data_IF_941808614963
#
_entry.id   IF_941808614963
#
_cell.length_a   1.000
_cell.length_b   1.000
_cell.length_c   1.000
_cell.angle_alpha   90.00
_cell.angle_beta   90.00
_cell.angle_gamma   90.00
#
_symmetry.space_group_name_H-M   'P 1'
#
loop_
_entity.id
_entity.type
_entity.pdbx_description
1 polymer ?
#
# COMPACT_ATOMS: atom_id res chain seq x y z
N UNK A 1 34.58 18.60 -12.84
CA UNK A 1 34.73 17.97 -11.47
C UNK A 1 33.19 18.32 -10.63
N UNK A 2 32.73 19.56 -10.45
CA UNK A 2 31.98 19.95 -9.82
C UNK A 2 30.58 20.08 -9.98
N UNK A 3 30.31 20.39 -10.87
CA UNK A 3 29.10 19.58 -12.01
C UNK A 3 28.68 18.13 -11.42
N UNK A 4 29.49 17.24 -11.66
CA UNK A 4 28.96 16.06 -11.45
C UNK A 4 28.53 15.74 -9.91
N UNK A 5 29.90 16.21 -9.03
CA UNK A 5 29.28 16.07 -7.67
C UNK A 5 28.35 16.79 -6.60
N UNK A 6 27.71 17.98 -7.68
CA UNK A 6 26.42 18.13 -7.54
C UNK A 6 25.57 17.46 -7.76
N UNK A 7 25.20 16.90 -8.82
CA UNK A 7 24.12 15.67 -9.20
C UNK A 7 24.25 14.28 -8.04
N UNK A 8 25.29 14.10 -7.85
CA UNK A 8 25.46 12.66 -6.73
C UNK A 8 24.93 13.71 -5.26
N UNK A 9 25.00 14.81 -4.90
CA UNK A 9 24.33 14.94 -3.75
C UNK A 9 22.75 15.40 -4.07
N UNK A 10 22.74 15.89 -4.75
CA UNK A 10 21.30 15.95 -5.15
C UNK A 10 20.26 14.53 -5.80
N UNK A 11 21.60 13.28 -6.43
CA UNK A 11 20.47 12.50 -5.99
C UNK A 11 20.74 11.67 -4.86
N UNK A 12 21.72 11.43 -4.11
CA UNK A 12 21.84 11.09 -2.54
C UNK A 12 20.44 11.50 -1.81
N UNK A 13 20.63 13.23 -1.53
CA UNK A 13 19.44 14.13 -0.97
C UNK A 13 18.28 13.44 -1.81
N UNK A 14 17.52 13.28 -2.60
CA UNK A 14 16.07 12.97 -3.46
C UNK A 14 16.22 11.45 -2.83
N UNK A 15 17.25 10.57 -2.73
CA UNK A 15 17.02 9.13 -2.30
C UNK A 15 16.72 9.28 -1.06
N UNK A 16 17.21 10.48 0.05
CA UNK A 16 16.95 10.25 1.29
C UNK A 16 15.79 10.51 2.10
N UNK A 17 14.87 11.17 1.41
CA UNK A 17 13.49 11.75 1.11
C UNK A 17 12.83 10.75 0.84
N UNK A 18 12.91 9.42 0.15
CA UNK A 18 12.30 8.32 0.00
C UNK A 18 11.53 8.09 1.71
N UNK A 19 10.70 8.53 2.58
CA UNK A 19 10.87 8.01 3.67
C UNK A 19 10.41 6.38 3.14
N UNK A 20 10.95 5.30 4.09
CA UNK A 20 10.45 4.08 3.68
C UNK A 20 9.46 3.68 4.66
N UNK A 21 8.09 3.72 4.08
CA UNK A 21 7.04 3.41 4.60
C UNK A 21 7.06 2.17 4.68
N UNK A 22 6.75 1.35 5.66
CA UNK A 22 6.68 0.21 5.93
C UNK A 22 4.97 -0.22 5.16
N UNK A 23 4.72 -0.65 3.85
CA UNK A 23 3.53 -0.65 3.56
C UNK A 23 3.54 -2.84 3.67
N UNK A 24 2.31 -3.35 4.42
CA UNK A 24 2.21 -4.46 4.35
C UNK A 24 0.56 -4.59 3.68
N UNK A 25 0.21 -5.69 2.31
CA UNK A 25 -0.20 -5.86 1.81
C UNK A 25 -1.26 -7.03 2.19
N UNK A 26 -2.36 -7.24 2.46
CA UNK A 26 -2.72 -8.45 2.73
C UNK A 26 -4.11 -9.19 2.46
N UNK A 27 -4.63 -9.75 1.60
CA UNK A 27 -5.72 -10.34 1.15
C UNK A 27 -6.59 -10.79 1.77
N UNK A 28 -7.37 -10.71 2.55
CA UNK A 28 -8.89 -11.20 3.14
C UNK A 28 -9.91 -11.66 2.20
N UNK A 29 -10.79 -12.80 2.38
CA UNK A 29 -11.98 -13.20 2.10
C UNK A 29 -13.04 -12.95 2.83
N UNK A 30 -14.81 -12.62 2.63
CA UNK A 30 -14.90 -12.65 3.34
C UNK A 30 -16.59 -13.14 2.00
N UNK A 31 -17.61 -13.60 3.40
CA UNK A 31 -19.25 -14.12 2.35
C UNK A 31 -20.27 -13.04 2.65
N UNK A 32 -21.05 -12.64 1.66
CA UNK A 32 -22.34 -11.85 2.02
C UNK A 32 -23.35 -12.51 3.16
N UNK A 33 -23.40 -10.82 4.09
CA UNK A 33 -24.38 -11.76 4.83
C UNK A 33 -23.43 -12.11 6.20
N UNK A 34 -22.01 -12.46 6.11
CA UNK A 34 -20.77 -12.75 7.38
C UNK A 34 -20.03 -11.63 7.67
N UNK A 35 -19.15 -12.29 8.10
CA UNK A 35 -17.85 -11.02 8.86
C UNK A 35 -16.57 -11.72 8.16
N UNK A 36 -15.93 -10.64 8.53
CA UNK A 36 -14.19 -10.84 8.27
C UNK A 36 -13.61 -10.32 9.27
N UNK A 37 -12.03 -10.51 9.51
CA UNK A 37 -11.30 -10.04 9.98
C UNK A 37 -10.04 -8.81 9.74
N UNK A 38 -10.37 -7.67 9.50
CA UNK A 38 -9.63 -6.74 8.70
C UNK A 38 -7.95 -6.96 9.96
N UNK A 39 -7.01 -7.28 9.40
CA UNK A 39 -5.63 -7.72 10.45
C UNK A 39 -4.87 -6.25 10.09
N UNK A 40 -4.99 -5.99 11.00
CA UNK A 40 -3.74 -4.10 11.19
C UNK A 40 -2.99 -4.79 12.43
N UNK A 41 -1.87 -4.79 13.01
CA UNK A 41 -0.38 -5.20 13.97
C UNK A 41 0.95 -5.05 13.66
N UNK A 42 1.02 -3.96 14.67
CA UNK A 42 2.35 -3.41 14.47
C UNK A 42 3.34 -4.35 14.79
N UNK A 43 4.52 -3.73 14.09
CA UNK A 43 5.64 -4.65 14.48
C UNK A 43 6.70 -4.17 15.81
N UNK A 44 6.21 -2.90 15.93
CA UNK A 44 6.87 -2.75 17.42
C UNK A 44 5.81 -2.92 19.02
N UNK A 45 6.98 -3.61 19.79
CA UNK A 45 6.39 -4.18 20.74
C UNK A 45 6.36 -3.25 22.13
N UNK A 46 7.20 -1.78 22.20
CA UNK A 46 7.11 -0.46 22.62
C UNK A 46 6.14 0.07 22.45
N UNK A 47 4.79 -0.19 21.87
CA UNK A 47 3.86 1.13 21.72
C UNK A 47 2.88 1.24 22.98
N UNK A 48 3.13 2.57 23.48
CA UNK A 48 2.29 3.06 24.53
C UNK A 48 1.10 3.96 23.83
N UNK A 49 -0.47 3.26 23.99
CA UNK A 49 -1.52 3.64 23.83
C UNK A 49 -1.59 5.12 23.69
N UNK A 50 -1.45 5.54 24.58
CA UNK A 50 -1.64 7.18 24.82
C UNK A 50 -0.83 8.38 23.44
N UNK A 51 0.41 7.31 22.88
CA UNK A 51 1.07 7.89 22.04
C UNK A 51 0.94 7.76 20.94
N UNK A 52 0.04 6.92 20.33
CA UNK A 52 -0.66 6.06 19.23
C UNK A 52 -1.79 6.67 18.52
N UNK A 53 -1.93 6.82 17.64
CA UNK A 53 -3.69 7.01 17.24
C UNK A 53 -3.26 6.22 15.75
N UNK A 54 -4.73 5.25 15.42
CA UNK A 54 -5.01 4.14 14.77
C UNK A 54 -5.65 5.03 14.05
N UNK A 55 -5.88 4.71 12.41
CA UNK A 55 -7.29 5.30 11.81
C UNK A 55 -7.01 3.96 10.84
N UNK A 56 -8.54 3.81 10.35
CA UNK A 56 -9.15 2.85 9.25
C UNK A 56 -9.94 3.98 8.47
N UNK A 57 -9.54 3.13 7.13
CA UNK A 57 -9.73 3.73 6.33
C UNK A 57 -10.20 3.30 5.13
N UNK A 58 -11.33 3.81 4.25
CA UNK A 58 -11.60 2.71 2.57
C UNK A 58 -10.98 3.19 1.69
N UNK A 59 -11.54 2.45 0.75
CA UNK A 59 -10.28 3.32 -0.75
C UNK A 59 -10.95 4.44 -0.72
N UNK A 60 -12.19 5.44 -0.55
CA UNK A 60 -12.10 6.23 -1.04
C UNK A 60 -12.11 7.21 0.41
N UNK A 61 -11.29 7.28 1.29
CA UNK A 61 -10.69 7.62 2.31
C UNK A 61 -11.79 8.35 3.72
N UNK A 62 -12.69 7.23 3.72
CA UNK A 62 -13.78 7.57 4.78
C UNK A 62 -13.68 6.76 6.03
N UNK A 63 -14.25 7.02 7.05
CA UNK A 63 -13.70 7.44 8.52
C UNK A 63 -14.76 5.57 8.90
N UNK A 64 -13.65 4.79 9.20
CA UNK A 64 -14.21 3.64 9.45
C UNK A 64 -13.82 3.67 11.05
N UNK A 65 -12.80 3.72 11.45
CA UNK A 65 -13.30 3.50 13.12
C UNK A 65 -11.30 4.56 13.12
N UNK A 66 -11.44 5.13 14.34
CA UNK A 66 -10.48 6.43 14.43
C UNK A 66 -10.08 6.19 16.25
N UNK A 67 -8.75 5.19 16.68
CA UNK A 67 -8.57 5.22 17.98
C UNK A 67 -7.65 6.24 17.68
N UNK A 68 -7.85 7.48 18.92
CA UNK A 68 -6.81 8.24 19.21
C UNK A 68 -6.57 8.49 21.12
N UNK A 69 -5.40 8.18 20.78
CA UNK A 69 -4.20 8.25 22.57
C UNK A 69 -5.00 6.91 22.62
N UNK A 70 -5.35 6.24 22.59
CA UNK A 70 -6.14 4.97 23.32
C UNK A 70 -7.62 4.73 23.54
N UNK A 71 -8.20 6.07 23.00
CA UNK A 71 -9.65 6.14 22.84
C UNK A 71 -10.00 6.20 21.65
N UNK A 72 -11.42 5.50 21.67
CA UNK A 72 -12.08 5.31 20.66
C UNK A 72 -12.88 6.61 20.11
N UNK A 73 -12.99 7.12 18.72
CA UNK A 73 -13.25 8.33 18.23
C UNK A 73 -14.63 7.95 17.19
N UNK A 74 -15.61 7.96 17.49
CA UNK A 74 -16.42 7.33 16.05
C UNK A 74 -17.53 8.49 15.64
N UNK A 75 -17.27 10.05 16.04
CA UNK A 75 -17.93 11.17 15.94
C UNK A 75 -17.57 11.13 14.43
N UNK A 76 -16.92 10.76 14.11
CA UNK A 76 -16.22 10.96 12.03
C UNK A 76 -16.85 9.80 11.23
N UNK A 77 -17.31 8.35 12.36
CA UNK A 77 -17.60 7.42 11.46
C UNK A 77 -18.48 7.03 10.08
N UNK A 78 -18.13 7.19 9.37
CA UNK A 78 -18.73 7.32 7.84
C UNK A 78 -20.57 5.75 8.24
N UNK A 79 -21.98 6.45 8.09
CA UNK A 79 -23.10 5.63 7.88
C UNK A 79 -22.62 4.06 8.04
N UNK A 80 -21.85 4.15 6.36
CA UNK A 80 -22.04 2.88 6.06
C UNK A 80 -21.41 1.71 6.93
N UNK A 81 -20.49 2.26 7.76
CA UNK A 81 -19.62 1.40 8.64
C UNK A 81 -20.29 1.69 10.27
N UNK A 82 -21.61 2.26 10.96
CA UNK A 82 -22.56 2.40 12.28
C UNK A 82 -22.74 0.66 12.02
N UNK A 83 -22.58 0.56 13.58
CA UNK A 83 -22.67 -0.94 14.18
C UNK A 83 -22.63 -1.78 13.32
N UNK A 84 -21.58 -1.82 12.29
CA UNK A 84 -20.72 -2.70 11.83
C UNK A 84 -19.35 -3.27 11.88
N UNK A 85 -18.41 -2.64 12.88
CA UNK A 85 -17.16 -2.41 13.22
C UNK A 85 -17.51 -3.11 14.90
N UNK A 86 -16.62 -4.03 14.53
CA UNK A 86 -15.93 -4.52 15.96
C UNK A 86 -14.53 -4.27 16.55
N UNK A 87 -14.12 -4.07 17.73
CA UNK A 87 -13.12 -3.84 18.00
C UNK A 87 -12.52 -4.82 19.43
N UNK A 88 -10.72 -5.15 19.11
CA UNK A 88 -10.71 -5.74 20.15
C UNK A 88 -9.89 -4.95 21.18
N UNK A 89 -10.58 -4.27 22.27
CA UNK A 89 -9.29 -3.49 23.28
C UNK A 89 -8.43 -3.83 23.86
N UNK A 90 -8.71 -5.73 24.43
CA UNK A 90 -7.82 -5.97 25.50
C UNK A 90 -6.66 -6.12 24.52
N UNK A 91 -6.38 -6.18 22.89
CA UNK A 91 -5.41 -6.72 22.18
C UNK A 91 -4.63 -5.41 21.88
N UNK A 92 -5.34 -4.20 21.76
CA UNK A 92 -4.06 -3.07 21.50
C UNK A 92 -3.07 -3.18 22.45
N UNK A 93 -2.89 -3.45 23.63
CA UNK A 93 -1.38 -3.71 24.46
C UNK A 93 -0.68 -4.07 23.38
N UNK A 94 -0.69 -5.34 23.04
CA UNK A 94 -0.38 -5.92 21.89
C UNK A 94 0.06 -5.45 20.80
N UNK A 95 -0.12 -4.04 20.28
CA UNK A 95 -0.36 -3.81 19.00
C UNK A 95 -0.79 -4.35 18.03
N UNK A 96 -1.90 -5.18 18.06
CA UNK A 96 -3.01 -5.82 17.58
C UNK A 96 -4.40 -4.61 17.51
N UNK A 97 -4.38 -3.50 15.99
CA UNK A 97 -5.84 -2.86 16.12
C UNK A 97 -6.29 -3.55 14.60
N UNK A 98 -6.46 -4.68 14.80
CA UNK A 98 -7.46 -5.42 14.12
C UNK A 98 -8.79 -5.22 14.01
N UNK A 99 -9.85 -5.12 13.16
CA UNK A 99 -11.16 -4.34 13.06
C UNK A 99 -11.70 -6.06 12.23
N UNK A 100 -13.38 -6.14 13.48
CA UNK A 100 -13.89 -6.96 13.02
C UNK A 100 -14.96 -6.84 11.68
N UNK A 101 -15.27 -6.63 10.35
CA UNK A 101 -16.41 -6.17 9.42
C UNK A 101 -17.43 -7.43 9.34
N UNK A 102 -18.72 -6.78 9.87
CA UNK A 102 -19.52 -7.73 10.13
C UNK A 102 -21.45 -7.09 9.46
N UNK A 103 -21.86 -7.95 8.94
CA UNK A 103 -23.15 -8.09 7.60
C UNK A 103 -22.37 -7.62 6.32
N UNK A 104 -21.56 -8.24 5.74
CA UNK A 104 -20.70 -7.76 4.52
C UNK A 104 -21.98 -8.16 3.75
N UNK A 105 -21.40 -7.25 2.72
CA UNK A 105 -22.52 -6.61 1.32
C UNK A 105 -21.60 -6.78 0.28
N UNK A 106 -22.15 -6.75 -0.52
CA UNK A 106 -21.22 -6.49 -2.34
C UNK A 106 -20.17 -5.29 -2.39
N UNK A 107 -20.95 -4.26 -1.86
CA UNK A 107 -20.36 -2.69 -1.57
C UNK A 107 -19.24 -2.45 -0.70
N UNK A 108 -19.02 -3.65 0.19
CA UNK A 108 -17.66 -3.75 0.71
C UNK A 108 -16.22 -4.88 0.80
N UNK A 109 -16.53 -5.09 -0.80
CA UNK A 109 -15.56 -5.33 -1.86
C UNK A 109 -14.43 -4.05 -2.11
N UNK A 110 -13.23 -4.14 -1.99
CA UNK A 110 -12.29 -3.11 -2.00
C UNK A 110 -11.34 -3.10 -0.98
N UNK A 111 -10.24 -1.79 -0.85
CA UNK A 111 -9.19 -1.66 -0.07
C UNK A 111 -9.52 -1.21 1.22
N UNK A 112 -9.05 -1.39 2.02
CA UNK A 112 -9.27 -0.87 3.06
C UNK A 112 -7.87 -0.79 3.92
N UNK A 113 -7.51 0.54 4.81
CA UNK A 113 -6.43 1.29 5.16
C UNK A 113 -5.94 1.00 6.63
N UNK A 114 -5.30 0.76 7.38
CA UNK A 114 -4.82 1.33 8.49
C UNK A 114 -3.72 1.66 8.69
N UNK A 115 -3.70 2.63 9.35
CA UNK A 115 -2.58 3.60 9.72
C UNK A 115 -1.73 3.76 10.88
N UNK A 116 -0.89 3.32 11.18
CA UNK A 116 -0.50 3.68 12.49
C UNK A 116 0.55 4.64 13.19
N UNK A 117 0.48 5.64 13.61
CA UNK A 117 0.70 7.02 13.36
C UNK A 117 2.40 6.99 14.36
N UNK A 118 2.27 6.39 15.52
CA UNK A 118 3.73 6.46 16.00
C UNK A 118 4.68 5.70 15.18
N UNK A 119 4.20 4.50 14.43
CA UNK A 119 5.14 3.59 14.33
C UNK A 119 5.75 4.15 12.56
N UNK A 120 4.77 4.92 12.11
CA UNK A 120 4.48 5.25 10.59
C UNK A 120 4.15 4.04 10.10
N UNK A 121 3.67 3.03 10.53
CA UNK A 121 2.92 1.53 9.90
C UNK A 121 1.67 1.82 8.87
N UNK A 122 1.65 1.54 7.98
CA UNK A 122 0.69 1.39 6.75
C UNK A 122 -0.07 -0.23 6.52
N UNK A 123 -0.67 -0.63 6.50
CA UNK A 123 -1.68 -1.76 6.69
C UNK A 123 -2.61 -1.19 5.47
N UNK A 124 -2.58 -2.32 4.21
CA UNK A 124 -3.12 -2.45 3.18
C UNK A 124 -4.19 -3.75 3.55
N UNK A 125 -5.27 -3.72 3.67
CA UNK A 125 -6.43 -5.07 3.40
C UNK A 125 -7.15 -5.36 2.31
N UNK A 126 -7.12 -6.08 1.38
CA UNK A 126 -8.29 -6.39 -0.27
C UNK A 126 -8.88 -7.29 0.41
N UNK A 127 -10.24 -6.41 0.80
CA UNK A 127 -11.07 -7.65 0.59
C UNK A 127 -12.07 -7.84 -0.48
N UNK A 128 -12.07 -9.15 -0.70
CA UNK A 128 -12.62 -9.87 -1.76
C UNK A 128 -14.46 -10.38 -1.22
N UNK A 129 -15.44 -9.77 -1.87
CA UNK A 129 -16.41 -10.88 -1.51
C UNK A 129 -16.83 -12.02 -2.20
N UNK A 130 -17.42 -12.97 -1.76
CA UNK A 130 -17.73 -13.86 -2.19
C UNK A 130 -19.39 -14.57 -2.03
N UNK A 131 -20.15 -14.44 -3.00
CA UNK A 131 -21.46 -15.18 -3.28
C UNK A 131 -21.17 -16.31 -1.94
N UNK A 132 -21.93 -16.50 -0.82
CA UNK A 132 -22.30 -17.48 -0.27
C UNK A 132 -21.94 -18.85 -1.28
N UNK A 133 -22.21 -20.09 -0.78
CA UNK A 133 -22.08 -21.38 -1.68
C UNK A 133 -23.85 -21.19 -1.59
N UNK A 134 -23.88 -21.31 -3.35
CA UNK A 134 -25.38 -21.36 -4.13
C UNK A 134 -25.65 -22.51 -3.11
N UNK A 135 -27.21 -23.29 -2.99
CA UNK A 135 -27.52 -24.53 -2.59
C UNK A 135 -26.84 -25.09 -4.47
N UNK A 136 -27.25 -26.32 -4.12
CA UNK A 136 -26.30 -27.19 -5.03
C UNK A 136 -27.13 -27.25 -6.11
N UNK A 137 -27.28 -26.96 -7.64
CA UNK A 137 -27.98 -27.65 -8.03
C UNK A 137 -28.12 -28.96 -8.23
N UNK A 138 -29.64 -29.25 -8.98
CA UNK A 138 -29.67 -30.92 -8.71
C UNK A 138 -28.92 -31.51 -9.60
N UNK A 139 -28.49 -32.75 -9.67
CA UNK A 139 -26.93 -33.21 -9.62
C UNK A 139 -27.80 -33.27 -11.92
N UNK A 140 -27.14 -32.58 -12.64
CA UNK A 140 -26.81 -32.55 -13.81
C UNK A 140 -25.74 -33.27 -14.36
N UNK A 141 -24.91 -34.52 -15.06
CA UNK A 141 -24.06 -35.06 -15.42
C UNK A 141 -22.94 -34.47 -16.00
N UNK A 142 -21.90 -34.68 -15.79
CA UNK A 142 -20.69 -34.69 -16.64
C UNK A 142 -20.20 -33.45 -17.73
N UNK A 143 -19.39 -32.99 -17.56
CA UNK A 143 -18.06 -33.03 -18.38
C UNK A 143 -16.54 -32.12 -17.39
N UNK A 144 -15.95 -32.76 -16.86
CA UNK A 144 -14.23 -32.44 -16.84
C UNK A 144 -13.93 -31.09 -18.01
N UNK A 145 -13.78 -29.54 -18.03
CA UNK A 145 -12.61 -29.61 -18.19
C UNK A 145 -11.66 -28.45 -17.75
N UNK A 146 -10.64 -28.57 -17.06
CA UNK A 146 -9.72 -28.41 -16.51
C UNK A 146 -9.44 -27.02 -17.22
N UNK A 147 -8.97 -26.24 -16.97
CA UNK A 147 -8.32 -25.31 -17.58
C UNK A 147 -8.01 -24.15 -17.01
N UNK A 148 -6.73 -24.09 -16.46
CA UNK A 148 -5.92 -23.54 -16.09
C UNK A 148 -5.27 -22.65 -16.44
N UNK A 149 -5.97 -20.70 -16.24
CA UNK A 149 -4.96 -19.90 -16.76
C UNK A 149 -5.37 -18.70 -15.88
N UNK A 150 -4.31 -18.70 -14.82
CA UNK A 150 -4.11 -17.26 -14.19
C UNK A 150 -3.54 -16.53 -15.27
N UNK A 151 -4.25 -15.21 -14.92
CA UNK A 151 -3.09 -14.13 -15.75
C UNK A 151 -1.91 -13.84 -15.12
N UNK A 152 -0.80 -14.03 -15.44
CA UNK A 152 0.24 -13.49 -15.48
C UNK A 152 0.89 -12.10 -15.79
N UNK A 153 0.39 -11.59 -14.64
CA UNK A 153 0.72 -10.13 -14.43
C UNK A 153 1.78 -9.97 -14.61
N UNK A 154 2.64 -9.75 -16.02
CA UNK A 154 4.10 -9.16 -16.42
C UNK A 154 3.70 -7.44 -15.51
N UNK A 155 4.50 -7.64 -14.27
CA UNK A 155 4.84 -6.46 -13.49
C UNK A 155 6.02 -6.10 -14.33
N UNK A 156 5.78 -5.29 -15.20
CA UNK A 156 6.69 -3.86 -15.77
C UNK A 156 7.80 -3.80 -14.82
N UNK A 157 8.76 -4.35 -15.02
CA UNK A 157 10.05 -3.93 -13.63
C UNK A 157 10.50 -2.65 -14.39
N UNK A 158 9.91 -1.56 -13.76
CA UNK A 158 10.07 -0.27 -13.80
C UNK A 158 11.90 -0.12 -13.56
N UNK A 159 12.51 -0.95 -12.94
CA UNK A 159 13.85 -0.23 -12.37
C UNK A 159 14.71 -1.12 -13.47
N UNK A 160 14.71 -2.04 -14.66
CA UNK A 160 15.04 -2.22 -15.86
C UNK A 160 14.75 -1.03 -17.02
N UNK A 161 13.54 -0.61 -16.93
CA UNK A 161 13.57 0.69 -17.45
C UNK A 161 14.44 1.99 -17.49
N UNK A 162 13.99 2.24 -15.59
CA UNK A 162 14.95 3.38 -15.56
C UNK A 162 16.84 2.80 -15.56
N UNK A 163 17.40 1.53 -15.18
CA UNK A 163 18.29 1.26 -16.23
C UNK A 163 18.88 1.26 -17.94
N UNK A 164 18.01 0.92 -18.39
CA UNK A 164 18.30 1.20 -19.88
C UNK A 164 18.06 2.71 -20.41
N UNK A 165 17.44 3.78 -19.52
CA UNK A 165 17.15 5.50 -19.66
C UNK A 165 18.50 5.26 -19.31
N UNK A 166 19.51 5.31 -17.95
CA UNK A 166 20.41 5.79 -17.70
C UNK A 166 21.12 5.30 -18.35
N UNK A 167 21.75 4.03 -18.88
CA UNK A 167 22.75 3.41 -19.81
C UNK A 167 22.88 4.09 -20.91
N UNK A 168 21.93 4.49 -21.99
CA UNK A 168 21.32 4.76 -23.27
C UNK A 168 21.44 6.18 -23.48
N UNK A 169 21.12 6.63 -21.95
CA UNK A 169 21.48 8.71 -22.28
C UNK A 169 22.17 9.26 -21.39
N UNK A 170 22.45 8.49 -20.62
CA UNK A 170 24.79 9.04 -19.76
C UNK A 170 25.66 9.00 -20.81
N UNK A 171 25.83 8.22 -21.74
CA UNK A 171 26.61 8.27 -22.61
C UNK A 171 26.87 9.50 -24.00
N UNK A 172 25.19 9.81 -24.26
CA UNK A 172 25.22 10.83 -25.52
C UNK A 172 25.35 11.86 -24.26
N UNK A 173 24.77 12.35 -23.17
CA UNK A 173 25.15 13.59 -22.52
C UNK A 173 26.45 13.77 -22.07
N UNK A 174 27.47 12.69 -21.35
CA UNK A 174 28.56 12.61 -22.24
C UNK A 174 29.11 13.43 -22.97
N UNK A 175 29.34 12.63 -24.23
CA UNK A 175 29.59 13.24 -25.91
C UNK A 175 29.05 14.52 -25.84
N UNK A 176 27.92 15.00 -24.99
CA UNK A 176 27.56 16.35 -25.82
C UNK A 176 28.07 17.18 -25.11
N UNK A 177 28.52 17.03 -23.91
CA UNK A 177 29.13 17.61 -22.86
C UNK A 177 30.59 18.30 -23.39
N UNK A 178 31.19 16.98 -23.91
CA UNK A 178 32.72 17.02 -24.43
C UNK A 178 32.96 17.40 -25.35
N UNK A 179 31.77 17.39 -26.41
CA UNK A 179 31.85 18.31 -27.85
C UNK A 179 31.61 19.79 -27.23
N UNK A 180 31.02 20.02 -26.74
CA UNK A 180 30.64 21.54 -26.04
C UNK A 180 32.04 22.34 -25.38
N UNK A 181 32.58 21.16 -24.57
CA UNK A 181 33.58 21.54 -24.07
C UNK A 181 34.99 22.41 -25.05
N UNK A 182 34.97 21.26 -25.63
CA UNK A 182 36.28 21.31 -27.15
C UNK A 182 35.96 22.32 -27.83
N UNK A 183 34.51 22.51 -27.89
CA UNK A 183 33.88 24.22 -28.67
C UNK A 183 34.36 24.99 -27.70
N UNK A 184 34.19 25.15 -26.50
CA UNK A 184 34.89 26.53 -25.89
C UNK A 184 35.70 26.93 -25.66
N UNK A 185 37.01 25.82 -26.31
CA UNK A 185 38.25 25.95 -25.56
C UNK A 185 39.16 26.25 -27.50
N UNK A 186 38.52 26.47 -28.33
CA UNK A 186 38.83 26.55 -29.66
C UNK A 186 38.56 27.80 -29.99
N UNK A 187 37.33 28.50 -28.73
CA UNK A 187 37.52 30.23 -29.02
C UNK A 187 37.64 30.91 -28.05
N UNK A 188 38.90 30.92 -27.91
CA UNK A 188 40.18 31.74 -27.16
C UNK A 188 40.74 32.34 -27.64
N UNK A 189 40.73 33.81 -27.95
CA UNK A 189 41.04 34.47 -28.69
C UNK A 189 42.82 34.53 -28.26
N UNK A 190 42.99 35.06 -29.18
CA UNK A 190 45.00 35.26 -29.19
C UNK A 190 45.08 36.59 -28.30
#
# INVERSE_FOLDING_TARGET
MIIGFCFIIVFAVLINKVSLQLTVEVTVEGFIGGSVLLPCSSTHHDLKLQDTDVFWRDQDNEHIYDLIKGTESLESQDPRYKNRVQTFPDEYKRGNFSIKLIDLTHADAGEFICLITRSNERVTVQLIIKSGPTPPPPPTESTEHQENHGPETQILDWWKILLICVFTLSPVFCLSYFIFQKRKRTQAPI
#
